data_IF_799556130584
#
_entry.id   IF_799556130584
#
_cell.length_a   1.000
_cell.length_b   1.000
_cell.length_c   1.000
_cell.angle_alpha   90.00
_cell.angle_beta   90.00
_cell.angle_gamma   90.00
#
_symmetry.space_group_name_H-M   'P 1'
#
loop_
_entity.id
_entity.type
_entity.pdbx_description
1 polymer ?
#
# COMPACT_ATOMS: atom_id res chain seq x y z
N UNK A 1 33.99 8.66 19.04
CA UNK A 1 33.01 7.77 19.07
C UNK A 1 31.81 8.73 20.09
N UNK A 2 30.96 9.24 19.63
CA UNK A 2 29.96 9.99 20.99
C UNK A 2 28.42 9.42 20.72
N UNK A 3 27.89 9.16 21.99
CA UNK A 3 26.21 9.03 21.62
C UNK A 3 25.54 10.09 21.13
N UNK A 4 24.92 9.72 21.22
CA UNK A 4 23.60 10.59 20.19
C UNK A 4 23.19 11.85 21.88
N UNK A 5 22.96 13.22 21.93
CA UNK A 5 22.57 13.70 22.60
C UNK A 5 21.39 13.18 23.70
N UNK A 6 20.67 12.33 22.55
CA UNK A 6 19.30 12.01 23.17
C UNK A 6 19.41 10.69 24.19
N UNK A 7 20.23 9.94 23.98
CA UNK A 7 20.55 9.03 24.70
C UNK A 7 21.32 9.75 25.59
N UNK A 8 22.21 9.94 26.05
CA UNK A 8 22.99 10.66 27.09
C UNK A 8 21.71 11.52 27.85
N UNK A 9 20.98 11.97 27.45
CA UNK A 9 19.21 12.24 28.11
C UNK A 9 18.70 11.26 28.93
N UNK A 10 18.75 9.81 27.93
CA UNK A 10 18.45 8.78 29.25
C UNK A 10 18.62 8.56 29.68
N UNK A 11 20.29 8.31 30.34
CA UNK A 11 21.02 7.60 30.60
C UNK A 11 21.16 8.75 32.02
N UNK A 12 20.98 9.88 32.06
CA UNK A 12 21.28 11.15 33.55
C UNK A 12 20.26 10.49 34.49
N UNK A 13 21.37 10.82 35.16
CA UNK A 13 20.61 10.24 36.85
C UNK A 13 20.58 8.71 36.87
N UNK A 14 21.30 7.62 36.16
CA UNK A 14 21.65 6.17 36.24
C UNK A 14 22.73 5.89 37.42
N UNK A 15 23.24 5.44 38.44
CA UNK A 15 24.00 5.51 39.62
C UNK A 15 25.10 4.19 39.74
N UNK A 16 24.71 3.42 38.40
CA UNK A 16 25.01 2.58 37.94
C UNK A 16 25.22 1.84 36.72
N UNK A 17 26.41 1.04 36.10
CA UNK A 17 26.27 0.46 34.62
C UNK A 17 24.72 -0.33 34.49
N UNK A 18 24.89 -0.99 35.12
CA UNK A 18 23.40 -1.76 35.09
C UNK A 18 22.18 -1.64 34.86
N UNK A 19 21.70 -0.49 35.26
CA UNK A 19 20.50 1.09 35.27
C UNK A 19 20.90 1.71 33.68
N UNK A 20 22.10 1.90 33.46
CA UNK A 20 22.12 2.37 32.02
C UNK A 20 21.99 1.34 30.78
N UNK A 21 22.69 0.28 31.41
CA UNK A 21 22.15 -0.97 29.95
C UNK A 21 20.87 -1.15 30.17
N UNK A 22 19.95 -1.92 31.22
CA UNK A 22 18.81 -1.82 31.22
C UNK A 22 17.78 -0.71 30.87
N UNK A 23 18.28 0.65 30.82
CA UNK A 23 17.49 1.78 30.05
C UNK A 23 17.34 1.89 28.78
N UNK A 24 18.88 1.82 28.33
CA UNK A 24 19.32 1.34 26.87
C UNK A 24 18.65 0.33 25.70
N UNK A 25 18.19 -0.40 26.81
CA UNK A 25 18.12 -2.35 26.38
C UNK A 25 16.64 -1.68 26.00
N UNK A 26 16.24 -1.46 27.25
CA UNK A 26 14.36 -1.31 27.25
C UNK A 26 14.44 -0.44 26.13
N UNK A 27 15.09 1.22 26.01
CA UNK A 27 14.66 1.81 24.54
C UNK A 27 14.96 1.10 23.35
N UNK A 28 15.76 0.51 22.95
CA UNK A 28 16.19 0.04 22.02
C UNK A 28 15.15 -1.29 21.20
N UNK A 29 14.38 -1.80 22.32
CA UNK A 29 13.44 -2.85 22.50
C UNK A 29 12.18 -2.06 22.25
N UNK A 30 12.15 -1.23 23.22
CA UNK A 30 10.52 -0.49 22.16
C UNK A 30 10.59 0.23 21.50
N UNK A 31 11.82 0.92 21.10
CA UNK A 31 12.37 0.84 19.88
C UNK A 31 12.07 0.19 18.13
N UNK A 32 12.29 -1.43 18.79
CA UNK A 32 12.20 -2.73 17.66
C UNK A 32 11.02 -3.00 17.51
N UNK A 33 10.04 -2.55 19.00
CA UNK A 33 8.88 -3.38 19.03
C UNK A 33 7.50 -2.81 18.34
N UNK A 34 7.94 -0.98 18.18
CA UNK A 34 7.32 -0.14 17.33
C UNK A 34 7.42 -0.32 15.64
N UNK A 35 8.66 -0.32 15.52
CA UNK A 35 8.95 -0.53 14.32
C UNK A 35 8.18 -1.80 13.33
N UNK A 36 8.74 -3.25 14.32
CA UNK A 36 7.82 -4.36 14.15
C UNK A 36 6.12 -4.09 13.68
N UNK A 37 5.56 -3.62 14.55
CA UNK A 37 4.21 -3.40 14.43
C UNK A 37 3.71 -2.26 13.54
N UNK A 38 4.54 -1.28 13.09
CA UNK A 38 4.45 -0.49 11.74
C UNK A 38 4.45 -1.39 10.03
N UNK A 39 5.50 -2.21 10.68
CA UNK A 39 5.67 -3.49 9.30
C UNK A 39 4.28 -4.09 9.22
N UNK A 40 4.45 -4.67 10.83
CA UNK A 40 2.89 -5.37 10.46
C UNK A 40 1.61 -4.81 9.90
N UNK A 41 1.44 -3.57 10.81
CA UNK A 41 0.42 -2.57 9.63
C UNK A 41 0.37 -2.37 8.44
N UNK A 42 1.40 -2.25 7.77
CA UNK A 42 1.41 -1.83 6.76
C UNK A 42 1.28 -2.95 5.42
N UNK A 43 1.58 -4.18 6.12
CA UNK A 43 1.39 -5.40 4.92
C UNK A 43 0.24 -5.66 5.23
N UNK A 44 -0.55 -5.63 6.63
CA UNK A 44 -1.87 -5.92 6.71
C UNK A 44 -2.78 -5.02 5.51
N UNK A 45 -2.62 -3.81 5.61
CA UNK A 45 -3.28 -2.73 5.10
C UNK A 45 -3.08 -2.70 3.73
N UNK A 46 -2.07 -2.46 2.98
CA UNK A 46 -1.48 -3.25 1.82
C UNK A 46 -2.37 -5.00 1.53
N UNK A 47 -2.33 -5.60 2.17
CA UNK A 47 -2.83 -6.56 1.72
C UNK A 47 -4.66 -6.65 1.91
N UNK A 48 -4.95 -6.15 2.61
CA UNK A 48 -6.16 -5.39 2.65
C UNK A 48 -6.72 -5.16 1.00
N UNK A 49 -6.02 -3.70 1.02
CA UNK A 49 -5.99 -2.80 -0.25
C UNK A 49 -6.26 -4.09 -1.57
N UNK A 50 -4.90 -4.54 -1.57
CA UNK A 50 -4.93 -5.26 -2.75
C UNK A 50 -6.35 -6.68 -2.81
N UNK A 51 -6.56 -7.26 -1.95
CA UNK A 51 -8.29 -7.74 -1.80
C UNK A 51 -8.93 -6.93 -2.06
N UNK A 52 -9.52 -5.60 -1.92
CA UNK A 52 -10.32 -4.76 -2.52
C UNK A 52 -10.52 -3.88 -3.53
N UNK A 53 -8.95 -4.16 -4.31
CA UNK A 53 -8.70 -3.83 -5.57
C UNK A 53 -9.24 -5.00 -6.65
N UNK A 54 -8.85 -6.62 -6.01
CA UNK A 54 -8.75 -7.89 -6.62
C UNK A 54 -10.46 -7.66 -7.00
N UNK A 55 -11.06 -7.34 -5.56
CA UNK A 55 -12.55 -7.74 -5.64
C UNK A 55 -13.52 -6.71 -6.54
N UNK A 56 -13.01 -5.44 -6.50
CA UNK A 56 -13.55 -4.13 -7.64
C UNK A 56 -13.51 -4.94 -8.70
N UNK A 57 -11.70 -5.11 -9.75
CA UNK A 57 -11.81 -6.20 -10.71
C UNK A 57 -12.40 -6.95 -11.31
N UNK A 58 -12.73 -8.32 -10.01
CA UNK A 58 -13.36 -9.01 -10.70
C UNK A 58 -15.29 -8.58 -10.68
N UNK A 59 -15.60 -7.48 -9.98
CA UNK A 59 -17.13 -7.28 -9.67
C UNK A 59 -17.18 -6.25 -11.41
N UNK A 60 -16.28 -5.60 -11.54
CA UNK A 60 -16.72 -4.83 -12.85
C UNK A 60 -16.27 -5.93 -14.48
N UNK A 61 -15.47 -7.06 -14.19
CA UNK A 61 -16.00 -7.75 -15.09
C UNK A 61 -16.69 -8.30 -14.69
N UNK A 62 -17.58 -9.06 -14.10
CA UNK A 62 -18.66 -9.79 -13.79
C UNK A 62 -19.97 -8.89 -14.55
N UNK A 63 -19.99 -8.06 -14.52
CA UNK A 63 -20.73 -6.60 -14.99
C UNK A 63 -20.69 -6.74 -16.55
N UNK A 64 -19.60 -6.04 -17.51
CA UNK A 64 -19.20 -6.07 -18.33
C UNK A 64 -19.73 -7.76 -18.99
N UNK A 65 -19.07 -8.91 -18.44
CA UNK A 65 -19.76 -10.38 -18.82
C UNK A 65 -21.22 -10.58 -19.14
N UNK A 66 -21.78 -9.66 -18.08
CA UNK A 66 -23.42 -9.65 -18.10
C UNK A 66 -23.70 -9.03 -19.32
N UNK A 67 -23.49 -7.82 -19.60
CA UNK A 67 -23.54 -6.78 -20.54
C UNK A 67 -23.08 -7.42 -21.97
N UNK A 68 -22.02 -7.97 -21.72
CA UNK A 68 -22.01 -9.17 -23.29
C UNK A 68 -22.56 -10.15 -23.58
N UNK A 69 -23.25 -10.80 -22.01
CA UNK A 69 -24.54 -11.55 -22.56
C UNK A 69 -25.33 -11.27 -23.24
N UNK A 70 -25.89 -10.19 -22.71
CA UNK A 70 -27.30 -9.43 -23.48
C UNK A 70 -26.77 -8.57 -24.78
N UNK A 71 -26.11 -8.85 -25.23
CA UNK A 71 -25.92 -8.84 -26.70
C UNK A 71 -25.39 -6.85 -26.81
N UNK A 72 -24.90 -6.17 -25.54
CA UNK A 72 -24.55 -4.95 -25.15
C UNK A 72 -23.16 -4.58 -24.88
N UNK A 73 -22.54 -5.18 -25.92
CA UNK A 73 -20.99 -5.03 -25.55
C UNK A 73 -20.32 -3.57 -24.91
N UNK A 74 -19.65 -3.05 -24.21
CA UNK A 74 -19.02 -2.21 -23.20
C UNK A 74 -17.80 -1.64 -24.22
N UNK A 75 -17.30 -1.07 -24.45
CA UNK A 75 -16.30 -0.17 -25.54
C UNK A 75 -14.77 -0.25 -24.47
N UNK A 76 -13.75 -0.54 -25.54
CA UNK A 76 -12.66 -0.85 -24.43
C UNK A 76 -12.03 0.73 -24.26
N UNK A 77 -12.82 1.71 -24.03
CA UNK A 77 -12.37 2.87 -23.59
C UNK A 77 -13.42 3.24 -22.25
N UNK A 78 -14.74 2.44 -22.19
CA UNK A 78 -15.61 3.14 -21.28
C UNK A 78 -15.46 1.95 -20.18
N UNK A 79 -14.93 0.72 -20.32
CA UNK A 79 -14.04 -0.65 -19.67
C UNK A 79 -12.85 0.07 -18.83
N UNK A 80 -12.08 1.19 -19.75
CA UNK A 80 -10.94 1.77 -18.92
C UNK A 80 -11.64 2.65 -18.13
N UNK A 81 -12.35 3.71 -18.94
CA UNK A 81 -12.74 4.35 -17.54
C UNK A 81 -13.63 3.95 -15.82
N UNK A 82 -14.12 2.86 -16.45
CA UNK A 82 -14.93 2.19 -15.68
C UNK A 82 -13.87 1.63 -14.23
N UNK A 83 -13.01 0.75 -14.71
CA UNK A 83 -11.13 0.78 -13.85
C UNK A 83 -10.93 1.71 -13.13
N UNK A 84 -10.59 2.78 -13.76
CA UNK A 84 -9.64 4.58 -13.17
C UNK A 84 -10.77 5.25 -12.70
N UNK A 85 -12.08 5.32 -12.40
CA UNK A 85 -12.49 5.69 -11.65
C UNK A 85 -12.82 5.15 -9.94
N UNK A 86 -12.52 4.02 -10.20
CA UNK A 86 -13.04 3.03 -9.32
C UNK A 86 -11.42 2.96 -8.44
N UNK A 87 -10.40 3.24 -8.53
CA UNK A 87 -9.53 3.45 -8.03
C UNK A 87 -8.99 4.25 -6.59
N UNK A 88 -8.63 4.03 -5.59
CA UNK A 88 -7.97 5.01 -4.76
C UNK A 88 -7.10 5.82 -5.01
N UNK A 89 -6.89 6.99 -4.06
CA UNK A 89 -6.17 8.43 -4.64
C UNK A 89 -4.36 7.86 -5.23
N UNK A 90 -4.11 6.36 -4.28
CA UNK A 90 -2.99 6.20 -4.24
C UNK A 90 -2.59 5.78 -5.81
N UNK A 91 -3.49 5.40 -6.42
CA UNK A 91 -2.95 5.09 -8.27
C UNK A 91 -2.99 5.79 -9.23
N UNK A 92 -3.39 7.26 -7.80
CA UNK A 92 -3.33 8.34 -9.47
C UNK A 92 -2.00 8.93 -10.63
N UNK A 93 -0.59 8.31 -10.00
CA UNK A 93 0.61 8.17 -11.05
C UNK A 93 0.13 7.14 -11.94
N UNK A 94 -0.62 6.11 -11.79
CA UNK A 94 -0.57 4.73 -12.69
C UNK A 94 -2.22 5.31 -13.58
N UNK A 95 -3.47 5.90 -12.89
CA UNK A 95 -4.39 6.52 -13.58
C UNK A 95 -3.84 7.89 -15.03
N UNK A 96 -2.80 8.49 -14.29
CA UNK A 96 -2.09 9.50 -15.40
C UNK A 96 -1.55 9.07 -16.56
N UNK A 97 -0.61 8.13 -16.09
CA UNK A 97 0.09 7.09 -16.91
C UNK A 97 -0.93 6.65 -18.26
N UNK A 98 -2.00 5.34 -17.37
CA UNK A 98 -2.93 5.45 -18.45
C UNK A 98 -3.53 5.79 -19.19
N UNK A 99 -4.05 7.03 -19.00
CA UNK A 99 -4.96 8.39 -19.39
C UNK A 99 -3.88 8.86 -20.53
N UNK A 100 -2.40 8.89 -20.71
CA UNK A 100 -1.48 9.41 -21.99
C UNK A 100 -1.28 8.47 -22.80
N UNK A 101 -1.29 6.60 -22.19
CA UNK A 101 -0.97 5.56 -23.62
C UNK A 101 -2.32 4.84 -23.79
N UNK A 102 -3.99 6.09 -23.33
CA UNK A 102 -4.92 4.80 -23.45
C UNK A 102 -5.57 4.00 -24.71
N UNK A 103 -4.66 4.32 -25.95
CA UNK A 103 -4.79 3.90 -27.35
C UNK A 103 -3.95 2.84 -27.56
N UNK A 104 -2.67 2.29 -26.68
CA UNK A 104 -1.84 1.09 -26.58
C UNK A 104 -2.09 0.44 -25.87
N UNK A 105 -2.12 0.65 -24.54
CA UNK A 105 -2.73 -0.04 -23.53
C UNK A 105 -4.09 -1.41 -23.22
N UNK A 106 -3.60 -2.30 -22.93
CA UNK A 106 -4.60 -3.25 -23.28
C UNK A 106 -5.10 -3.83 -21.38
N UNK A 107 -6.37 -4.19 -21.39
CA UNK A 107 -6.78 -4.24 -20.10
C UNK A 107 -6.06 -4.96 -19.21
N UNK A 108 -5.26 -5.61 -19.91
CA UNK A 108 -4.76 -6.90 -19.09
C UNK A 108 -3.27 -6.50 -18.52
N UNK A 109 -2.75 -5.47 -19.02
CA UNK A 109 -1.72 -4.45 -18.51
C UNK A 109 -2.21 -3.22 -17.72
N UNK A 110 -2.80 -2.93 -17.39
CA UNK A 110 -3.61 -2.00 -15.94
C UNK A 110 -4.01 -3.16 -15.49
N UNK A 111 -4.59 -4.02 -15.57
CA UNK A 111 -4.83 -4.96 -14.15
C UNK A 111 -3.55 -5.47 -13.88
N UNK A 112 -2.58 -5.79 -14.53
CA UNK A 112 -1.23 -5.81 -14.19
C UNK A 112 -0.28 -4.95 -13.33
N UNK A 113 -0.53 -3.59 -13.74
CA UNK A 113 0.19 -2.54 -12.77
C UNK A 113 -0.76 -2.26 -12.07
N UNK A 114 -2.09 -2.38 -11.53
CA UNK A 114 -3.41 -2.18 -10.08
C UNK A 114 -2.32 -3.30 -9.20
N UNK A 115 -2.02 -4.51 -9.58
CA UNK A 115 -1.82 -6.00 -8.57
C UNK A 115 -0.32 -6.32 -8.27
N UNK A 116 0.32 -5.33 -8.77
CA UNK A 116 2.07 -5.80 -8.81
C UNK A 116 2.27 -4.45 -7.34
#
# INVERSE_FOLDING_TARGET
SSLSSFILSCILGCASSYEVWDKMHAYFLHKTRRKARYFRFELHHSSLDNCMLIRLLSHIKSLIDCLRSVREPVALKEYLDLILEGLPQEYDIVITLVNSESDVITIEEVEGFIIA
#
